data_IF_334786653565
#
_entry.id   IF_334786653565
#
_cell.length_a   1.000
_cell.length_b   1.000
_cell.length_c   1.000
_cell.angle_alpha   90.00
_cell.angle_beta   90.00
_cell.angle_gamma   90.00
#
_symmetry.space_group_name_H-M   'P 1'
#
loop_
_entity.id
_entity.type
_entity.pdbx_description
1 polymer ?
#
# COMPACT_ATOMS: atom_id res chain seq x y z
N UNK A 1 1.55 -37.48 -17.47
CA UNK A 1 2.88 -36.77 -18.05
C UNK A 1 3.97 -37.50 -17.06
N UNK A 2 5.36 -37.91 -17.06
CA UNK A 2 5.90 -38.36 -16.44
C UNK A 2 6.40 -37.19 -15.40
N UNK A 3 6.41 -37.81 -14.22
CA UNK A 3 7.25 -36.43 -13.55
C UNK A 3 8.84 -36.09 -13.27
N UNK A 4 8.98 -35.15 -13.25
CA UNK A 4 10.27 -34.23 -13.31
C UNK A 4 11.17 -34.02 -12.56
N UNK A 5 12.70 -34.40 -11.91
CA UNK A 5 12.50 -34.28 -10.93
C UNK A 5 13.97 -33.46 -11.16
N UNK A 6 13.97 -32.18 -10.27
CA UNK A 6 15.44 -31.20 -10.81
C UNK A 6 15.83 -31.04 -9.32
N UNK A 7 16.87 -31.37 -8.96
CA UNK A 7 18.02 -30.95 -7.65
C UNK A 7 18.71 -29.67 -8.20
N UNK A 8 18.33 -28.76 -6.82
CA UNK A 8 19.52 -27.54 -6.43
C UNK A 8 20.37 -27.21 -5.34
N UNK A 9 20.81 -26.55 -5.19
CA UNK A 9 21.94 -26.39 -4.16
C UNK A 9 21.07 -25.73 -3.32
N UNK A 10 21.38 -25.82 -1.83
CA UNK A 10 20.56 -25.51 -1.26
C UNK A 10 20.94 -25.83 0.69
N UNK A 11 21.91 -23.94 0.74
CA UNK A 11 22.50 -24.50 2.13
C UNK A 11 21.58 -24.90 3.57
N UNK A 12 21.49 -25.98 4.19
CA UNK A 12 20.69 -26.05 5.25
C UNK A 12 20.71 -25.00 6.66
N UNK A 13 21.54 -24.15 6.44
CA UNK A 13 21.51 -23.14 7.34
C UNK A 13 20.58 -21.91 6.79
N UNK A 14 19.81 -21.77 5.70
CA UNK A 14 19.09 -20.82 5.86
C UNK A 14 17.35 -21.59 5.24
N UNK A 15 17.38 -23.28 5.65
CA UNK A 15 16.24 -24.19 5.70
C UNK A 15 15.06 -23.23 6.96
N UNK A 16 15.83 -23.20 8.09
CA UNK A 16 14.65 -22.35 8.91
C UNK A 16 13.78 -21.36 8.64
N UNK A 17 14.93 -20.36 8.12
CA UNK A 17 14.10 -18.85 7.42
C UNK A 17 13.47 -19.19 6.23
N UNK A 18 14.29 -20.00 5.19
CA UNK A 18 12.93 -20.10 4.09
C UNK A 18 11.60 -21.00 4.14
N UNK A 19 12.28 -22.21 4.78
CA UNK A 19 10.70 -22.63 4.80
C UNK A 19 9.74 -22.46 6.03
N UNK A 20 10.34 -21.64 6.92
CA UNK A 20 9.56 -20.92 7.90
C UNK A 20 9.62 -21.99 9.41
N UNK A 21 8.83 -21.78 10.50
CA UNK A 21 8.68 -22.98 11.49
C UNK A 21 8.12 -24.53 10.95
N UNK A 22 8.60 -25.09 11.48
CA UNK A 22 7.51 -26.70 10.99
C UNK A 22 7.32 -27.27 9.52
N UNK A 23 8.22 -26.27 8.25
CA UNK A 23 8.04 -26.27 6.98
C UNK A 23 7.18 -25.59 6.52
N UNK A 24 6.06 -24.78 6.92
CA UNK A 24 4.79 -24.24 7.06
C UNK A 24 5.02 -23.73 5.61
N UNK A 25 6.10 -22.77 5.16
CA UNK A 25 6.15 -22.59 3.86
C UNK A 25 6.49 -23.43 2.96
N UNK A 26 7.71 -24.49 3.02
CA UNK A 26 7.57 -25.75 2.42
C UNK A 26 6.23 -26.17 1.93
N UNK A 27 5.57 -26.57 3.04
CA UNK A 27 4.18 -27.12 2.91
C UNK A 27 3.27 -26.42 1.99
N UNK A 28 3.64 -24.72 2.01
CA UNK A 28 2.69 -24.07 0.82
C UNK A 28 3.31 -23.79 -0.15
N UNK A 29 4.25 -24.27 -0.72
CA UNK A 29 4.76 -23.91 -2.23
C UNK A 29 4.10 -25.13 -2.41
N UNK A 30 4.66 -26.21 -1.92
CA UNK A 30 4.27 -27.67 -2.32
C UNK A 30 2.75 -27.74 -2.73
N UNK A 31 1.98 -27.24 -1.90
CA UNK A 31 0.11 -26.84 -2.06
C UNK A 31 0.10 -26.25 -3.12
N UNK A 32 0.70 -25.44 -3.38
CA UNK A 32 0.10 -24.42 -4.24
C UNK A 32 0.48 -24.15 -5.56
N UNK A 33 2.18 -25.15 -5.84
CA UNK A 33 2.62 -25.21 -7.06
C UNK A 33 2.17 -26.91 -7.63
N UNK A 34 1.83 -27.73 -6.62
CA UNK A 34 1.83 -28.86 -6.80
C UNK A 34 2.93 -29.88 -7.05
N UNK A 35 3.72 -29.42 -6.30
CA UNK A 35 5.35 -30.13 -6.13
C UNK A 35 5.50 -31.03 -4.62
N UNK A 36 6.73 -31.71 -5.02
CA UNK A 36 6.65 -32.64 -3.57
C UNK A 36 8.37 -31.71 -3.61
N UNK A 37 9.05 -31.41 -1.94
CA UNK A 37 9.86 -30.87 -1.83
C UNK A 37 10.81 -31.62 -1.19
N UNK A 38 11.69 -31.94 -0.91
CA UNK A 38 12.99 -33.00 -0.45
C UNK A 38 14.15 -32.40 -0.16
N UNK A 39 14.00 -32.13 1.30
CA UNK A 39 15.86 -31.34 1.21
C UNK A 39 16.37 -32.44 2.21
N UNK A 40 17.56 -32.55 1.53
CA UNK A 40 18.19 -33.55 2.00
C UNK A 40 20.44 -32.81 2.08
N UNK A 41 20.47 -32.55 3.63
CA UNK A 41 21.53 -32.38 3.62
C UNK A 41 21.93 -30.34 3.11
N UNK A 42 23.18 -30.78 2.08
CA UNK A 42 22.74 -28.94 1.22
C UNK A 42 22.05 -28.96 -0.14
N UNK A 43 21.09 -30.36 -0.23
CA UNK A 43 20.65 -30.85 -1.77
C UNK A 43 18.92 -30.68 -1.25
N UNK A 44 18.48 -29.56 -2.54
CA UNK A 44 16.61 -29.72 -2.78
C UNK A 44 16.40 -30.51 -3.88
N UNK A 45 15.83 -31.42 -3.47
CA UNK A 45 14.74 -32.24 -4.44
C UNK A 45 13.65 -31.89 -5.03
N UNK A 46 13.37 -31.60 -6.09
CA UNK A 46 11.51 -30.74 -6.50
C UNK A 46 11.35 -31.76 -7.52
N UNK A 47 10.18 -32.63 -6.98
CA UNK A 47 9.66 -33.03 -8.35
C UNK A 47 7.81 -32.95 -8.41
N UNK A 48 8.11 -32.56 -9.86
CA UNK A 48 6.52 -32.49 -10.41
C UNK A 48 6.40 -32.37 -11.93
N UNK A 49 5.28 -31.51 -12.35
CA UNK A 49 5.47 -31.01 -13.71
C UNK A 49 6.51 -30.44 -14.09
N UNK A 50 6.90 -30.46 -15.19
CA UNK A 50 8.13 -29.36 -15.81
C UNK A 50 7.72 -28.08 -15.33
N UNK A 51 6.68 -27.81 -15.35
CA UNK A 51 6.08 -25.93 -15.44
C UNK A 51 6.52 -25.70 -13.75
N UNK A 52 5.30 -26.64 -13.27
CA UNK A 52 5.49 -26.35 -11.62
C UNK A 52 7.14 -26.56 -11.08
N UNK A 53 7.68 -27.31 -11.25
CA UNK A 53 9.25 -27.75 -11.11
C UNK A 53 9.49 -26.16 -11.13
N UNK A 54 9.96 -25.77 -12.15
CA UNK A 54 10.58 -24.52 -13.11
C UNK A 54 10.21 -23.26 -11.94
N UNK A 55 8.53 -23.43 -11.87
CA UNK A 55 8.06 -22.39 -10.74
C UNK A 55 8.32 -22.26 -9.10
N UNK A 56 8.60 -23.49 -8.61
CA UNK A 56 8.62 -23.74 -7.66
C UNK A 56 10.76 -23.69 -7.34
N UNK A 57 11.20 -24.06 -8.23
CA UNK A 57 13.08 -23.55 -8.32
C UNK A 57 13.34 -21.91 -8.07
N UNK A 58 12.23 -21.12 -9.36
CA UNK A 58 11.62 -19.75 -9.29
C UNK A 58 12.02 -19.54 -8.07
N UNK A 59 10.69 -19.33 -7.35
CA UNK A 59 10.32 -19.09 -6.15
C UNK A 59 10.89 -19.42 -5.10
N UNK A 60 11.95 -20.48 -4.60
CA UNK A 60 12.88 -20.82 -3.47
C UNK A 60 14.21 -20.40 -3.85
N UNK A 61 14.40 -20.09 -5.39
CA UNK A 61 15.77 -19.29 -5.60
C UNK A 61 15.93 -17.88 -4.99
N UNK A 62 14.86 -17.10 -5.30
CA UNK A 62 14.50 -15.91 -5.04
C UNK A 62 14.36 -15.70 -3.48
N UNK A 63 13.71 -16.38 -2.16
CA UNK A 63 13.50 -16.73 -0.85
C UNK A 63 15.15 -17.13 -0.43
N UNK A 64 15.85 -17.98 -1.10
CA UNK A 64 16.87 -18.40 -0.72
C UNK A 64 18.11 -16.86 -0.75
N UNK A 65 17.83 -16.13 -1.92
CA UNK A 65 18.77 -14.91 -2.47
C UNK A 65 18.12 -14.00 -1.18
N UNK A 66 16.96 -14.01 -0.90
CA UNK A 66 16.52 -13.07 0.23
C UNK A 66 17.24 -13.41 1.64
N UNK A 67 17.65 -14.57 1.95
CA UNK A 67 17.85 -15.30 3.39
C UNK A 67 19.17 -14.80 3.23
N UNK A 68 20.08 -15.26 2.25
CA UNK A 68 21.52 -14.83 2.05
C UNK A 68 21.93 -13.02 2.23
N UNK A 69 21.13 -12.51 1.99
CA UNK A 69 21.51 -10.89 2.24
C UNK A 69 20.58 -10.78 3.33
N UNK A 70 20.61 -11.85 4.52
CA UNK A 70 20.34 -11.46 5.92
C UNK A 70 18.74 -10.98 6.14
N UNK A 71 17.83 -11.05 5.39
CA UNK A 71 16.13 -10.70 5.45
C UNK A 71 15.86 -12.09 6.17
N UNK A 72 14.75 -11.16 6.91
CA UNK A 72 13.64 -12.79 7.63
C UNK A 72 12.52 -12.69 6.77
N UNK A 73 12.57 -14.02 6.40
CA UNK A 73 11.67 -14.51 5.02
C UNK A 73 9.70 -15.15 6.00
N UNK A 74 9.08 -13.77 5.24
CA UNK A 74 7.81 -13.77 6.08
C UNK A 74 6.90 -14.65 5.24
N UNK A 75 5.39 -15.18 5.59
CA UNK A 75 4.36 -15.71 4.51
C UNK A 75 4.05 -14.75 3.43
N UNK A 76 4.22 -13.49 3.67
CA UNK A 76 4.37 -12.52 2.36
C UNK A 76 5.45 -12.53 1.44
N UNK A 77 6.30 -12.68 2.10
CA UNK A 77 7.39 -12.71 0.67
C UNK A 77 6.93 -13.96 0.16
N UNK A 78 6.47 -15.35 0.44
CA UNK A 78 6.26 -16.56 -0.16
C UNK A 78 5.11 -16.18 -0.67
N UNK A 79 3.98 -15.74 -0.51
CA UNK A 79 2.36 -15.69 -0.96
C UNK A 79 3.17 -14.64 -2.18
N UNK A 80 4.05 -13.95 -1.97
CA UNK A 80 4.18 -12.95 -3.35
C UNK A 80 5.00 -13.03 -4.40
N UNK A 81 6.33 -14.43 -3.98
CA UNK A 81 6.91 -14.72 -4.76
C UNK A 81 6.37 -15.89 -5.50
N UNK A 82 5.15 -16.67 -4.85
CA UNK A 82 3.92 -17.59 -5.46
C UNK A 82 3.18 -16.96 -6.49
N UNK A 83 3.31 -15.72 -6.53
CA UNK A 83 2.18 -15.01 -7.32
C UNK A 83 2.86 -14.29 -8.33
N UNK A 84 4.33 -13.87 -8.19
CA UNK A 84 5.09 -13.28 -9.57
C UNK A 84 4.70 -14.54 -10.09
N UNK A 85 5.61 -15.55 -9.53
CA UNK A 85 6.22 -16.99 -10.36
C UNK A 85 5.25 -17.45 -11.69
N UNK A 86 3.65 -16.99 -11.29
CA UNK A 86 2.70 -17.34 -12.35
C UNK A 86 2.48 -16.50 -13.14
N UNK A 87 3.44 -15.32 -13.37
CA UNK A 87 3.52 -14.03 -14.10
C UNK A 87 4.25 -14.75 -15.48
N UNK A 88 4.05 -14.51 -16.55
CA UNK A 88 5.44 -14.90 -17.39
C UNK A 88 6.76 -13.40 -17.55
N UNK A 89 6.40 -12.34 -17.26
CA UNK A 89 7.25 -11.19 -17.14
C UNK A 89 7.48 -10.52 -15.32
N UNK A 90 7.66 -11.16 -14.63
CA UNK A 90 7.67 -10.53 -13.65
C UNK A 90 9.25 -10.05 -13.21
N UNK A 91 9.60 -9.06 -12.57
CA UNK A 91 10.35 -8.82 -11.84
C UNK A 91 10.89 -9.56 -10.43
N UNK A 92 12.25 -9.85 -10.05
CA UNK A 92 12.62 -10.41 -9.15
C UNK A 92 12.53 -9.59 -7.64
N UNK A 93 12.10 -10.47 -6.56
CA UNK A 93 11.98 -9.58 -5.44
C UNK A 93 13.01 -9.28 -4.79
N UNK A 94 14.23 -9.98 -5.83
CA UNK A 94 15.63 -9.34 -5.33
C UNK A 94 15.79 -7.52 -5.82
N UNK A 95 15.17 -7.14 -6.72
CA UNK A 95 15.10 -5.69 -7.06
C UNK A 95 14.51 -4.70 -6.09
N UNK A 96 13.12 -5.15 -5.60
CA UNK A 96 12.76 -4.61 -4.29
C UNK A 96 13.48 -4.69 -3.50
N UNK A 97 14.48 -5.04 -2.69
CA UNK A 97 15.07 -5.32 -1.97
C UNK A 97 16.40 -4.22 -1.74
N UNK A 98 16.80 -3.30 -2.97
CA UNK A 98 18.07 -2.57 -2.75
C UNK A 98 17.08 -1.30 -2.43
N UNK A 99 15.97 -0.92 -2.67
CA UNK A 99 15.29 0.61 -2.62
C UNK A 99 14.89 0.86 -1.06
N UNK A 100 15.98 1.08 -0.49
CA UNK A 100 15.47 1.55 0.74
C UNK A 100 14.92 2.98 0.89
N UNK A 101 13.88 3.23 0.95
CA UNK A 101 13.25 5.00 1.15
C UNK A 101 13.79 5.58 2.70
N UNK A 102 14.03 4.91 3.79
CA UNK A 102 14.86 5.52 5.02
C UNK A 102 14.44 3.98 5.61
N UNK A 103 15.23 4.74 7.20
CA UNK A 103 14.75 3.97 8.00
C UNK A 103 14.18 4.22 9.47
N UNK A 104 12.93 3.21 10.05
CA UNK A 104 12.17 3.82 11.21
C UNK A 104 13.02 4.45 12.21
N UNK A 105 12.86 4.99 13.46
CA UNK A 105 13.42 5.36 14.75
C UNK A 105 14.20 3.64 15.12
N UNK A 106 13.51 2.78 15.22
CA UNK A 106 13.86 1.40 15.73
C UNK A 106 15.33 0.61 14.46
N UNK A 107 15.38 1.24 13.32
CA UNK A 107 16.19 0.62 13.00
C UNK A 107 15.51 -0.17 11.76
N UNK A 108 14.23 -0.38 11.38
CA UNK A 108 13.92 -0.78 10.46
C UNK A 108 13.77 -0.52 9.36
N UNK A 109 14.33 -0.80 8.13
CA UNK A 109 13.86 -0.57 6.75
C UNK A 109 12.78 0.01 6.15
N UNK A 110 12.59 0.79 5.69
CA UNK A 110 11.43 1.21 5.16
C UNK A 110 11.68 1.19 3.49
N UNK A 111 10.75 -0.24 3.12
CA UNK A 111 11.42 -0.28 1.31
C UNK A 111 9.99 -0.77 0.71
N UNK A 112 9.48 -0.61 -0.28
CA UNK A 112 8.25 -1.63 -1.83
C UNK A 112 9.09 -2.91 -1.26
N UNK A 113 7.66 -3.65 -0.89
CA UNK A 113 7.71 -4.98 -0.52
C UNK A 113 7.14 -5.64 -1.65
N UNK A 114 6.07 -4.95 -2.42
CA UNK A 114 5.95 -5.40 -3.73
C UNK A 114 6.41 -4.56 -4.78
N UNK A 115 5.77 -4.78 -6.40
CA UNK A 115 6.42 -4.66 -7.35
C UNK A 115 5.03 -3.05 -7.73
N UNK A 116 3.87 -3.11 -7.41
CA UNK A 116 3.12 -2.05 -7.52
C UNK A 116 3.19 -0.82 -6.35
N UNK A 117 3.57 -1.25 -5.63
CA UNK A 117 4.22 -0.28 -4.39
C UNK A 117 5.94 0.17 -5.06
N UNK A 118 6.95 -0.74 -5.32
CA UNK A 118 7.91 -0.12 -6.35
C UNK A 118 7.20 1.28 -6.93
N UNK A 119 6.12 0.54 -8.25
CA UNK A 119 5.96 1.45 -9.28
C UNK A 119 5.41 3.27 -8.95
N UNK A 120 5.16 2.85 -7.39
CA UNK A 120 3.89 4.06 -7.12
C UNK A 120 5.74 4.65 -6.27
N UNK A 121 6.56 4.29 -5.57
CA UNK A 121 7.54 5.04 -5.15
C UNK A 121 8.13 5.69 -6.11
N UNK A 122 8.32 4.68 -7.39
CA UNK A 122 9.30 5.64 -8.48
C UNK A 122 8.59 6.97 -9.11
N UNK A 123 6.95 6.43 -9.40
CA UNK A 123 5.94 7.91 -9.65
C UNK A 123 6.77 8.84 -8.86
N UNK A 124 6.46 8.58 -7.28
CA UNK A 124 6.44 9.62 -6.57
C UNK A 124 7.79 10.78 -6.32
N UNK A 125 8.83 9.49 -6.92
CA UNK A 125 10.11 10.45 -7.11
C UNK A 125 10.53 11.02 -8.07
N UNK A 126 9.58 10.67 -9.25
CA UNK A 126 9.67 11.47 -10.91
C UNK A 126 8.87 12.23 -11.40
N UNK A 127 7.41 12.41 -10.45
CA UNK A 127 6.16 13.45 -10.53
C UNK A 127 6.19 14.22 -10.11
N UNK A 128 5.42 15.54 -10.26
CA UNK A 128 5.07 16.57 -9.46
C UNK A 128 3.69 16.11 -8.48
N UNK A 129 3.05 15.71 -9.07
CA UNK A 129 1.83 14.94 -8.27
C UNK A 129 1.61 13.38 -8.80
N UNK A 130 1.28 12.76 -7.48
CA UNK A 130 1.16 10.90 -7.89
C UNK A 130 -0.18 10.80 -6.89
N UNK A 131 -0.81 10.44 -7.90
CA UNK A 131 -1.81 9.85 -7.18
C UNK A 131 -1.38 8.32 -7.12
N UNK A 132 -1.97 7.35 -5.38
CA UNK A 132 -1.75 6.18 -5.17
C UNK A 132 -2.94 5.89 -5.06
N UNK A 133 -3.72 4.76 -5.82
CA UNK A 133 -5.10 4.54 -5.85
C UNK A 133 -5.09 2.70 -5.64
N UNK A 134 -6.42 2.21 -4.96
CA UNK A 134 -6.38 0.96 -4.54
C UNK A 134 -6.43 0.61 -3.27
N UNK A 135 -6.69 -0.78 -2.91
CA UNK A 135 -7.41 -1.68 -1.36
C UNK A 135 -6.36 -1.09 -0.43
N UNK A 136 -7.08 -1.01 0.33
CA UNK A 136 -6.93 -0.45 2.19
C UNK A 136 -5.54 -1.60 2.87
N UNK A 137 -4.44 -0.99 3.22
CA UNK A 137 -3.43 -1.80 3.80
C UNK A 137 -2.41 -2.37 2.04
N UNK A 138 -2.10 -1.41 1.52
CA UNK A 138 -1.09 -1.39 0.30
C UNK A 138 -0.04 -0.63 0.69
N UNK A 139 -0.17 -0.05 2.27
CA UNK A 139 0.90 1.21 2.30
C UNK A 139 1.11 2.42 1.80
N UNK A 140 0.02 2.49 1.03
CA UNK A 140 0.00 4.07 0.15
C UNK A 140 0.15 5.17 1.08
N UNK A 141 -0.31 5.69 2.05
CA UNK A 141 0.04 6.78 2.58
C UNK A 141 1.30 6.25 3.84
N UNK A 142 1.32 5.30 4.13
CA UNK A 142 2.81 4.75 4.85
C UNK A 142 3.95 5.38 3.99
N UNK A 143 4.24 4.59 2.75
CA UNK A 143 5.06 5.09 1.67
C UNK A 143 5.24 6.41 0.93
N UNK A 144 3.90 7.00 0.81
CA UNK A 144 4.06 8.48 0.55
C UNK A 144 4.48 9.23 1.63
N UNK A 145 4.36 8.90 3.31
CA UNK A 145 5.21 9.35 4.47
C UNK A 145 6.73 9.30 4.47
N UNK A 146 7.02 8.27 4.22
CA UNK A 146 8.34 7.49 4.32
C UNK A 146 9.23 8.69 2.99
N UNK A 147 8.58 8.64 1.82
CA UNK A 147 9.16 9.36 1.05
C UNK A 147 9.28 10.91 0.92
N UNK A 148 8.02 11.87 1.47
CA UNK A 148 8.34 13.01 2.29
C UNK A 148 9.00 13.34 3.24
N UNK A 149 9.09 12.79 4.37
CA UNK A 149 10.50 12.63 5.46
C UNK A 149 11.41 12.08 4.82
N UNK A 150 11.63 11.50 3.94
CA UNK A 150 13.06 11.27 3.30
C UNK A 150 13.70 12.52 2.52
N UNK A 151 12.42 13.08 1.92
CA UNK A 151 13.07 14.54 1.22
C UNK A 151 13.11 15.55 2.37
N UNK A 152 12.60 16.14 3.41
CA UNK A 152 12.30 16.35 4.00
C UNK A 152 13.29 16.52 5.02
N UNK A 153 14.37 15.24 5.08
CA UNK A 153 15.56 15.00 5.90
C UNK A 153 16.90 15.57 5.31
N UNK A 154 16.49 15.46 3.71
CA UNK A 154 17.20 15.80 2.60
C UNK A 154 17.51 17.22 2.01
N UNK A 155 16.73 18.16 2.81
CA UNK A 155 16.53 19.47 2.53
C UNK A 155 16.02 19.43 1.02
N UNK A 156 15.52 18.65 0.30
CA UNK A 156 14.27 18.88 -0.93
C UNK A 156 13.66 19.49 -1.05
N UNK A 157 13.42 19.52 0.15
CA UNK A 157 11.91 20.58 0.83
C UNK A 157 11.87 20.70 1.79
N UNK A 158 11.39 22.03 2.40
CA UNK A 158 11.12 22.90 3.53
C UNK A 158 10.48 22.62 4.57
N UNK A 159 8.99 21.87 4.42
CA UNK A 159 8.00 21.51 5.08
C UNK A 159 7.43 20.53 4.63
N UNK A 160 6.52 19.49 5.20
CA UNK A 160 6.01 18.35 5.37
C UNK A 160 4.09 19.18 6.01
N UNK A 161 3.12 19.10 4.61
CA UNK A 161 1.80 19.14 4.97
C UNK A 161 0.89 18.11 4.32
N UNK A 162 0.21 17.71 5.79
CA UNK A 162 -0.54 16.19 5.99
C UNK A 162 -1.98 17.30 6.18
N UNK A 163 -2.69 16.61 5.24
CA UNK A 163 -4.21 16.95 5.19
C UNK A 163 -5.52 15.79 4.65
N UNK A 164 -6.52 16.07 5.09
CA UNK A 164 -7.20 14.73 4.96
C UNK A 164 -8.85 15.44 5.01
N UNK A 165 -9.87 14.89 4.27
CA UNK A 165 -10.90 15.41 4.26
C UNK A 165 -11.49 15.15 5.40
N UNK A 166 -11.90 15.91 6.09
CA UNK A 166 -12.95 15.95 7.24
C UNK A 166 -14.18 15.75 6.94
N UNK A 167 -14.71 13.81 6.78
CA UNK A 167 -15.53 13.95 6.57
C UNK A 167 -15.96 12.45 7.54
N UNK A 168 -17.20 13.25 8.34
CA UNK A 168 -18.05 11.98 9.36
C UNK A 168 -18.71 11.09 8.55
N UNK A 169 -18.35 9.50 8.61
CA UNK A 169 -19.25 8.76 8.54
C UNK A 169 -20.58 8.44 8.98
N UNK A 170 -21.45 9.77 8.50
CA UNK A 170 -22.87 9.91 8.88
C UNK A 170 -23.46 10.84 9.66
N UNK A 171 -21.67 11.39 10.40
CA UNK A 171 -22.06 12.45 11.41
C UNK A 171 -21.48 13.44 11.08
N UNK A 172 -22.35 15.05 11.38
CA UNK A 172 -21.99 16.30 11.23
C UNK A 172 -21.32 16.73 12.29
N UNK A 173 -19.53 17.34 11.98
CA UNK A 173 -18.72 17.45 13.01
C UNK A 173 -19.28 18.78 14.24
N UNK A 174 -20.91 19.22 13.63
CA UNK A 174 -21.40 19.78 15.06
C UNK A 174 -22.02 19.27 16.10
N UNK A 175 -21.97 17.43 16.33
CA UNK A 175 -22.30 16.90 17.26
C UNK A 175 -20.92 16.76 18.17
N UNK A 176 -19.96 16.50 17.88
CA UNK A 176 -18.38 16.39 18.82
C UNK A 176 -18.67 17.76 19.89
N UNK A 177 -18.60 17.25 20.99
CA UNK A 177 -17.82 19.25 22.06
C UNK A 177 -16.23 19.39 21.76
N UNK A 178 -16.16 20.33 21.78
CA UNK A 178 -14.61 20.53 21.29
C UNK A 178 -14.88 21.68 20.31
N UNK A 179 -13.63 22.12 20.08
CA UNK A 179 -13.03 23.02 18.95
C UNK A 179 -12.77 22.03 17.66
N UNK A 180 -12.89 23.15 16.53
CA UNK A 180 -12.59 22.35 15.50
C UNK A 180 -11.51 21.49 15.47
N UNK A 181 -10.62 21.99 16.08
CA UNK A 181 -9.04 20.93 16.07
C UNK A 181 -9.64 19.47 16.99
N UNK A 182 -10.31 19.72 18.07
CA UNK A 182 -10.18 18.79 18.96
C UNK A 182 -10.72 17.30 17.99
N UNK A 183 -12.22 17.70 17.18
CA UNK A 183 -12.92 17.32 16.45
C UNK A 183 -12.40 16.23 15.27
N UNK A 184 -11.35 17.47 14.71
CA UNK A 184 -10.60 16.58 13.57
C UNK A 184 -9.76 15.71 14.12
N UNK A 185 -8.84 15.75 15.15
CA UNK A 185 -7.87 14.99 15.73
C UNK A 185 -7.93 13.83 15.42
N UNK A 186 -8.93 13.16 15.98
CA UNK A 186 -9.09 11.17 16.03
C UNK A 186 -8.99 10.87 14.41
N UNK A 187 -9.47 11.87 13.20
CA UNK A 187 -9.22 11.51 12.18
C UNK A 187 -7.52 11.43 11.01
N UNK A 188 -7.14 12.51 12.13
CA UNK A 188 -5.68 12.47 12.06
C UNK A 188 -4.54 11.34 12.64
N UNK A 189 -4.90 10.77 13.01
CA UNK A 189 -4.29 9.56 13.77
C UNK A 189 -3.38 8.88 13.22
N UNK A 190 -4.26 7.92 11.99
CA UNK A 190 -2.50 7.30 11.59
C UNK A 190 -1.98 7.78 10.93
N UNK A 191 -2.03 9.28 10.36
CA UNK A 191 -0.91 9.86 9.87
C UNK A 191 0.39 10.43 10.98
N UNK A 192 -0.52 10.59 12.13
CA UNK A 192 0.49 10.71 13.70
C UNK A 192 1.28 9.40 14.16
N UNK A 193 0.79 8.37 13.62
CA UNK A 193 1.32 6.95 14.31
C UNK A 193 2.41 6.57 13.27
N UNK A 194 2.51 6.90 11.82
CA UNK A 194 3.59 7.15 10.64
C UNK A 194 4.30 7.75 11.07
N UNK A 195 4.19 9.05 11.34
CA UNK A 195 5.18 10.21 11.91
C UNK A 195 5.81 9.53 13.03
N UNK A 196 5.71 9.30 14.39
CA UNK A 196 6.19 9.04 14.85
C UNK A 196 6.90 8.00 14.83
N UNK A 197 6.48 6.79 13.96
CA UNK A 197 7.05 5.25 13.90
C UNK A 197 8.98 5.40 12.64
N UNK A 198 8.51 6.79 12.03
CA UNK A 198 9.73 6.97 11.82
C UNK A 198 10.75 8.35 11.79
N UNK A 199 9.71 9.24 12.61
CA UNK A 199 11.15 10.40 12.77
C UNK A 199 11.23 10.23 14.32
N UNK A 200 10.26 9.45 15.52
CA UNK A 200 10.19 9.91 16.71
C UNK A 200 9.39 10.58 16.96
N UNK A 201 8.57 10.86 18.22
CA UNK A 201 8.10 11.61 19.27
C UNK A 201 8.77 13.18 18.83
N UNK A 202 9.97 13.02 19.56
CA UNK A 202 10.90 14.23 20.07
C UNK A 202 10.75 15.31 18.56
N UNK A 203 11.34 14.26 17.44
CA UNK A 203 11.73 15.27 16.27
C UNK A 203 10.52 15.57 15.79
N UNK A 204 9.51 14.88 15.56
CA UNK A 204 7.88 14.94 15.14
C UNK A 204 7.40 16.37 15.78
N UNK A 205 7.15 16.68 17.31
CA UNK A 205 7.21 17.66 17.93
C UNK A 205 7.28 18.99 17.94
N UNK A 206 8.63 19.00 17.66
CA UNK A 206 9.52 19.85 17.77
C UNK A 206 9.24 20.45 16.18
N UNK A 207 9.53 19.80 15.32
CA UNK A 207 9.38 20.31 13.76
C UNK A 207 7.14 20.73 13.70
N UNK A 208 6.61 20.18 14.40
CA UNK A 208 5.29 20.74 14.21
C UNK A 208 4.97 22.20 14.66
N UNK A 209 5.85 22.62 16.27
CA UNK A 209 6.32 23.68 17.12
C UNK A 209 6.85 24.68 16.01
N UNK A 210 7.49 24.49 15.06
CA UNK A 210 8.24 25.14 14.22
C UNK A 210 7.61 25.33 12.94
N UNK A 211 6.16 24.58 12.87
CA UNK A 211 5.47 24.79 11.53
C UNK A 211 5.70 24.15 10.51
N UNK A 212 7.15 23.29 10.21
CA UNK A 212 7.83 22.39 9.82
C UNK A 212 6.81 21.09 9.18
N UNK A 213 6.39 20.92 10.03
CA UNK A 213 5.49 19.80 9.54
C UNK A 213 4.15 20.37 10.21
N UNK A 214 2.83 20.40 9.42
CA UNK A 214 1.66 20.49 9.36
C UNK A 214 0.96 19.25 9.19
N UNK A 215 -0.19 19.17 10.48
CA UNK A 215 -1.07 18.17 10.00
C UNK A 215 -2.57 18.81 10.19
N UNK A 216 -3.49 18.93 9.36
CA UNK A 216 -4.23 20.15 9.35
C UNK A 216 -5.66 19.76 8.30
N UNK A 217 -6.95 19.56 8.64
CA UNK A 217 -8.25 19.26 7.68
C UNK A 217 -7.64 20.17 6.21
N UNK A 218 -8.53 19.46 5.36
CA UNK A 218 -8.41 19.89 3.99
C UNK A 218 -8.56 21.36 3.54
N UNK A 219 -9.55 21.57 4.24
CA UNK A 219 -10.48 23.17 4.64
C UNK A 219 -9.67 24.23 4.81
N UNK A 220 -8.08 23.74 5.93
CA UNK A 220 -7.12 25.03 6.47
C UNK A 220 -6.50 25.09 4.59
N UNK A 221 -6.53 24.23 3.82
CA UNK A 221 -5.66 24.96 2.57
C UNK A 221 -6.34 25.72 1.91
N UNK A 222 -7.49 26.35 2.40
CA UNK A 222 -7.89 27.13 1.28
C UNK A 222 -7.59 28.14 1.25
N UNK A 223 -6.90 29.42 0.39
CA UNK A 223 -6.17 30.68 -0.21
C UNK A 223 -5.20 30.52 0.30
N UNK A 224 -4.36 29.69 0.47
CA UNK A 224 -2.94 29.71 0.59
C UNK A 224 -2.74 28.94 -0.68
N UNK A 225 -0.41 29.28 -0.87
CA UNK A 225 0.10 28.84 -1.62
C UNK A 225 1.07 27.94 -1.03
N UNK A 226 1.29 26.86 -1.13
CA UNK A 226 1.96 25.71 -0.98
C UNK A 226 3.48 25.66 -1.60
N UNK A 227 4.61 26.21 -1.17
CA UNK A 227 5.41 26.69 -1.75
C UNK A 227 6.34 25.96 -1.19
N UNK A 228 7.88 24.98 -1.75
CA UNK A 228 8.63 24.30 -1.04
C UNK A 228 8.14 23.22 0.00
N UNK A 229 7.21 22.64 -0.36
CA UNK A 229 6.60 21.49 0.86
C UNK A 229 6.11 20.35 -0.16
N UNK A 230 5.99 19.00 0.60
CA UNK A 230 5.66 17.38 0.39
C UNK A 230 4.02 17.83 0.82
N UNK A 231 3.30 17.61 0.55
CA UNK A 231 1.95 17.51 0.43
C UNK A 231 1.20 16.39 0.39
N UNK A 232 0.69 15.68 1.17
CA UNK A 232 -0.51 14.63 1.25
C UNK A 232 -1.07 14.47 1.35
N UNK A 233 -2.33 14.71 0.72
CA UNK A 233 -3.86 14.58 0.63
C UNK A 233 -4.02 13.04 0.89
N UNK A 234 -4.57 12.75 2.15
CA UNK A 234 -4.76 11.28 2.20
C UNK A 234 -6.56 11.15 2.29
N UNK A 235 -6.97 9.82 1.98
CA UNK A 235 -8.64 9.11 1.77
C UNK A 235 -8.90 10.70 0.89
N UNK A 236 -8.61 10.52 -0.24
CA UNK A 236 -9.16 12.05 -0.78
C UNK A 236 -10.31 11.43 -1.50
N UNK A 237 -10.81 10.00 -2.26
CA UNK A 237 -12.27 9.22 -2.51
C UNK A 237 -13.40 10.26 -1.90
N UNK A 238 -13.27 10.98 -0.40
CA UNK A 238 -13.66 11.68 0.43
C UNK A 238 -13.52 13.32 -0.04
N UNK A 239 -13.55 13.82 -0.82
CA UNK A 239 -13.18 15.04 -1.55
C UNK A 239 -14.75 15.63 -2.69
N UNK A 240 -15.16 16.14 -2.62
CA UNK A 240 -16.49 16.93 -3.61
C UNK A 240 -15.24 17.33 -4.91
N UNK A 241 -15.63 17.43 -5.96
CA UNK A 241 -15.45 17.90 -7.00
C UNK A 241 -14.35 19.32 -6.60
N UNK A 242 -15.47 20.12 -6.30
CA UNK A 242 -15.02 21.03 -5.86
C UNK A 242 -13.74 21.63 -4.49
N UNK A 243 -13.51 20.73 -3.75
CA UNK A 243 -12.26 20.56 -2.70
C UNK A 243 -11.21 19.91 -3.77
N UNK A 244 -11.05 19.17 -4.18
CA UNK A 244 -10.22 18.53 -4.87
C UNK A 244 -9.53 19.73 -5.85
N UNK A 245 -10.54 20.37 -6.66
CA UNK A 245 -10.14 21.34 -7.92
C UNK A 245 -8.78 22.45 -6.94
N UNK A 246 -10.09 22.42 -5.26
CA UNK A 246 -9.30 23.84 -4.56
C UNK A 246 -7.64 23.41 -3.91
N UNK A 247 -7.79 21.92 -3.41
CA UNK A 247 -6.41 21.22 -3.22
C UNK A 247 -5.12 21.60 -4.22
N UNK A 248 -5.33 21.13 -5.36
CA UNK A 248 -4.75 20.95 -6.73
C UNK A 248 -3.99 22.02 -7.19
N UNK A 249 -4.82 22.90 -7.05
CA UNK A 249 -4.63 24.69 -7.17
C UNK A 249 -3.83 25.50 -6.21
N UNK A 250 -3.69 24.63 -5.22
CA UNK A 250 -2.97 25.53 -4.16
C UNK A 250 -1.32 24.51 -4.05
N UNK A 251 -1.01 24.46 -5.16
CA UNK A 251 0.79 23.92 -5.25
C UNK A 251 1.24 24.97 -5.47
N UNK A 252 2.74 25.37 -5.32
CA UNK A 252 3.65 26.12 -5.51
C UNK A 252 4.63 25.71 -6.18
N UNK A 253 5.62 26.73 -5.91
CA UNK A 253 6.50 26.10 -6.24
C UNK A 253 7.61 25.28 -5.87
N UNK A 254 8.32 24.22 -6.15
CA UNK A 254 9.05 23.17 -5.60
C UNK A 254 8.48 22.12 -4.57
N UNK A 255 7.62 22.25 -4.66
CA UNK A 255 6.12 21.23 -4.26
C UNK A 255 6.04 20.11 -4.62
N UNK A 256 6.14 19.10 -3.88
CA UNK A 256 4.89 17.69 -4.87
C UNK A 256 3.81 17.75 -3.49
N UNK A 257 3.02 16.98 -4.53
CA UNK A 257 2.12 16.62 -3.69
C UNK A 257 1.62 14.97 -4.52
N UNK A 258 0.96 13.97 -3.18
CA UNK A 258 1.02 12.95 -3.35
C UNK A 258 -0.51 12.70 -3.08
N UNK A 259 -1.36 12.28 -3.60
CA UNK A 259 -3.19 12.14 -3.10
C UNK A 259 -3.59 10.41 -2.92
N UNK A 260 -3.74 10.34 -1.78
CA UNK A 260 -4.08 8.57 -1.77
C UNK A 260 -5.44 8.27 -1.73
N UNK A 261 -5.86 7.43 -2.23
CA UNK A 261 -6.84 6.68 -2.53
C UNK A 261 -7.66 5.35 -1.97
N UNK A 262 -8.37 5.40 -0.74
CA UNK A 262 -8.42 3.69 -0.63
C UNK A 262 -9.86 3.05 -1.43
N UNK A 263 -10.03 2.09 -1.65
CA UNK A 263 -11.16 1.44 -2.30
C UNK A 263 -12.43 0.99 -1.50
N UNK A 264 -12.09 1.52 -0.37
CA UNK A 264 -13.14 1.61 0.59
C UNK A 264 -14.05 2.16 0.02
N UNK A 265 -15.53 2.01 0.13
CA UNK A 265 -16.77 2.79 -0.10
C UNK A 265 -16.42 4.15 0.38
N UNK A 266 -16.77 5.43 -0.62
CA UNK A 266 -16.73 6.70 -0.01
C UNK A 266 -17.80 7.11 0.59
N UNK A 267 -17.41 8.17 1.57
CA UNK A 267 -18.52 8.72 2.90
C UNK A 267 -19.23 9.35 2.06
N UNK A 268 -19.12 9.88 0.65
CA UNK A 268 -19.76 10.82 0.45
C UNK A 268 -21.45 10.64 0.32
N UNK A 269 -22.62 11.32 0.12
CA UNK A 269 -23.67 11.12 -0.05
C UNK A 269 -23.94 10.90 -1.17
N UNK A 270 -25.31 9.87 -1.00
CA UNK A 270 -25.53 8.36 -2.35
C UNK A 270 -25.25 9.13 -3.43
N UNK A 271 -25.57 10.42 -4.18
CA UNK A 271 -25.54 10.88 -5.56
C UNK A 271 -24.18 12.07 -5.56
N UNK A 272 -23.46 12.52 -4.62
CA UNK A 272 -22.29 12.41 -5.08
C UNK A 272 -20.96 12.40 -5.83
N UNK A 273 -20.76 12.68 -6.90
CA UNK A 273 -19.17 12.41 -7.17
C UNK A 273 -17.99 12.57 -6.41
N UNK A 274 -17.41 11.76 -6.49
CA UNK A 274 -15.89 12.06 -5.86
C UNK A 274 -15.25 13.10 -7.00
N UNK A 275 -14.58 13.99 -5.83
CA UNK A 275 -13.44 14.82 -6.88
C UNK A 275 -12.46 14.51 -7.30
N UNK A 276 -11.79 13.22 -6.78
CA UNK A 276 -11.02 12.18 -7.27
C UNK A 276 -10.92 11.76 -8.36
N UNK A 277 -12.13 10.69 -9.07
CA UNK A 277 -12.73 10.35 -9.61
C UNK A 277 -12.70 11.39 -11.13
N UNK A 278 -13.74 12.64 -11.23
CA UNK A 278 -13.24 13.53 -11.49
C UNK A 278 -12.27 14.06 -11.87
N UNK A 279 -11.27 14.45 -11.12
CA UNK A 279 -9.55 14.40 -11.37
C UNK A 279 -8.81 13.43 -12.24
N UNK A 280 -9.10 12.46 -11.94
CA UNK A 280 -8.57 11.54 -12.28
C UNK A 280 -8.87 11.24 -13.96
N UNK A 281 -10.10 11.63 -14.16
CA UNK A 281 -10.52 11.25 -15.57
C UNK A 281 -10.05 12.86 -16.69
N UNK A 282 -9.93 14.22 -15.89
CA UNK A 282 -9.35 15.63 -16.18
C UNK A 282 -7.76 15.40 -16.32
N UNK A 283 -7.37 14.73 -15.74
CA UNK A 283 -5.92 15.00 -15.82
C UNK A 283 -4.91 14.03 -15.89
N UNK A 284 -5.63 13.17 -16.85
CA UNK A 284 -4.80 11.67 -17.29
C UNK A 284 -3.96 12.13 -18.13
N UNK A 285 -4.09 13.51 -19.09
CA UNK A 285 -3.63 13.78 -19.81
C UNK A 285 -2.28 14.88 -19.60
N UNK A 286 -1.77 14.78 -18.55
CA UNK A 286 -0.70 15.84 -17.65
C UNK A 286 0.50 14.99 -17.75
N UNK A 287 1.19 15.47 -18.18
CA UNK A 287 2.51 14.22 -18.09
C UNK A 287 3.16 14.29 -17.04
N UNK A 288 3.06 15.80 -16.38
CA UNK A 288 3.65 15.80 -14.73
C UNK A 288 3.01 15.38 -13.59
N UNK A 289 1.87 14.70 -14.03
CA UNK A 289 0.71 13.94 -12.99
C UNK A 289 1.18 12.60 -12.82
N UNK A 290 1.22 11.24 -12.27
CA UNK A 290 1.41 10.26 -12.23
C UNK A 290 0.17 9.38 -11.46
N UNK A 291 -0.24 8.25 -12.02
CA UNK A 291 -1.38 7.41 -11.36
C UNK A 291 -1.23 6.28 -11.18
N UNK A 292 -0.83 5.73 -10.08
CA UNK A 292 -0.37 4.03 -9.79
C UNK A 292 -1.62 3.53 -9.22
N UNK A 293 -1.69 2.41 -9.35
CA UNK A 293 -2.76 1.80 -9.25
C UNK A 293 -2.38 0.57 -9.03
N UNK A 294 -2.36 0.38 -7.19
CA UNK A 294 -2.33 -0.91 -6.64
C UNK A 294 -3.34 -2.10 -6.67
N UNK A 295 -3.09 -3.38 -6.11
CA UNK A 295 -4.28 -4.32 -6.34
C UNK A 295 -3.91 -5.03 -5.15
N UNK A 296 -4.95 -5.91 -5.00
CA UNK A 296 -5.41 -6.65 -3.88
C UNK A 296 -3.48 -7.57 -3.82
N UNK A 297 -2.62 -7.72 -4.69
CA UNK A 297 -1.74 -8.25 -4.66
C UNK A 297 -0.67 -7.68 -3.73
N UNK A 298 -0.82 -6.41 -3.95
CA UNK A 298 0.07 -5.67 -2.63
C UNK A 298 -0.42 -5.03 -1.66
N UNK A 299 -1.23 -5.89 -0.87
CA UNK A 299 -1.80 -6.02 0.58
C UNK A 299 -0.59 -6.26 1.32
N UNK A 300 0.05 -5.76 2.51
CA UNK A 300 0.87 -6.10 3.16
C UNK A 300 -0.34 -6.05 4.44
N UNK A 301 -0.61 -7.26 4.92
CA UNK A 301 -1.78 -7.35 6.18
C UNK A 301 -1.30 -8.62 6.83
N UNK A 302 -1.72 -8.49 8.21
CA UNK A 302 -1.64 -10.12 8.64
C UNK A 302 -2.51 -11.08 8.40
N UNK A 303 -2.27 -12.45 8.06
CA UNK A 303 -2.88 -13.28 7.10
C UNK A 303 -3.94 -13.50 7.42
N UNK A 304 -4.46 -13.64 9.02
CA UNK A 304 -5.54 -13.67 9.76
C UNK A 304 -6.25 -12.28 9.22
N UNK A 305 -6.26 -10.96 9.00
CA UNK A 305 -7.21 -9.97 9.23
C UNK A 305 -7.30 -10.14 7.34
N UNK A 306 -6.40 -10.51 6.31
CA UNK A 306 -6.84 -10.81 5.00
C UNK A 306 -8.17 -12.05 4.88
N UNK A 307 -8.10 -12.87 5.68
CA UNK A 307 -9.03 -13.72 5.63
C UNK A 307 -10.43 -13.06 6.08
N UNK A 308 -10.11 -11.95 6.96
CA UNK A 308 -11.37 -11.48 7.76
C UNK A 308 -11.89 -10.42 6.80
N UNK A 309 -10.79 -9.76 5.99
CA UNK A 309 -11.80 -8.72 4.80
C UNK A 309 -12.47 -10.08 3.59
N UNK A 310 -11.33 -10.77 3.45
CA UNK A 310 -12.22 -11.62 2.29
C UNK A 310 -13.97 -11.92 2.43
N UNK A 311 -13.96 -13.00 3.86
CA UNK A 311 -14.66 -13.24 4.37
C UNK A 311 -15.96 -12.05 4.42
N UNK A 312 -16.24 -11.09 4.75
CA UNK A 312 -16.85 -10.29 4.12
C UNK A 312 -17.13 -9.93 3.45
N UNK A 313 -16.26 -9.40 2.31
CA UNK A 313 -16.19 -8.85 0.98
C UNK A 313 -17.55 -10.40 0.27
N UNK A 314 -17.25 -11.35 0.79
CA UNK A 314 -17.78 -12.88 0.13
C UNK A 314 -19.09 -12.34 0.79
N UNK A 315 -19.39 -12.37 1.84
CA UNK A 315 -20.65 -12.00 2.49
C UNK A 315 -21.70 -11.10 1.76
N UNK A 316 -20.81 -9.88 1.84
CA UNK A 316 -21.56 -8.48 1.05
C UNK A 316 -21.89 -8.72 -0.33
N UNK A 317 -20.99 -9.45 -1.25
CA UNK A 317 -21.55 -10.03 -2.09
C UNK A 317 -22.55 -10.46 -2.50
N UNK A 318 -22.49 -11.83 -1.75
CA UNK A 318 -23.89 -12.63 -1.67
C UNK A 318 -24.82 -11.63 -0.89
N UNK A 319 -24.98 -11.22 -0.21
CA UNK A 319 -26.22 -10.06 -0.07
C UNK A 319 -26.87 -8.72 -1.43
N UNK A 320 -26.12 -8.32 -1.60
CA UNK A 320 -26.38 -7.52 -2.91
C UNK A 320 -26.70 -8.11 -4.16
N UNK A 321 -26.37 -9.88 -4.51
CA UNK A 321 -26.98 -10.46 -5.62
C UNK A 321 -28.51 -11.02 -5.22
N UNK A 322 -28.30 -11.06 -3.93
CA UNK A 322 -30.13 -11.27 -2.94
C UNK A 322 -30.76 -10.05 -3.63
N UNK A 323 -30.58 -8.32 -2.96
CA UNK A 323 -30.99 -7.61 -3.25
C UNK A 323 -31.65 -7.45 -4.47
N UNK A 324 -30.46 -7.56 -5.58
CA UNK A 324 -30.56 -7.33 -6.85
C UNK A 324 -31.95 -8.53 -7.53
N UNK A 325 -31.62 -10.00 -7.25
CA UNK A 325 -32.83 -10.90 -7.52
C UNK A 325 -33.88 -10.43 -6.81
N UNK A 326 -34.20 -9.65 -5.71
CA UNK A 326 -35.54 -9.79 -5.42
C UNK A 326 -36.52 -8.26 -5.72
N UNK A 327 -35.09 -7.19 -6.22
CA UNK A 327 -35.79 -5.99 -7.33
C UNK A 327 -36.27 -6.38 -8.39
N UNK A 328 -35.43 -7.34 -9.34
CA UNK A 328 -35.98 -7.82 -10.46
C UNK A 328 -37.60 -8.91 -10.33
N UNK A 329 -37.04 -9.44 -9.37
CA UNK A 329 -39.02 -10.35 -9.44
C UNK A 329 -39.75 -9.50 -8.97
N UNK A 330 -40.03 -8.18 -7.99
CA UNK A 330 -40.72 -7.35 -8.01
C UNK A 330 -41.25 -6.29 -9.22
N UNK A 331 -39.59 -5.66 -9.66
CA UNK A 331 -40.25 -5.50 -11.66
C UNK A 331 -41.39 -6.28 -12.25
N UNK A 332 -41.24 -7.62 -12.65
CA UNK A 332 -41.45 -8.44 -13.66
C UNK A 332 -43.21 -9.03 -13.16
N UNK A 333 -43.50 -8.22 -11.61
CA UNK A 333 -44.92 -8.78 -10.91
C UNK A 333 -45.23 -7.49 -11.07
N UNK A 334 -45.30 -5.89 -11.36
CA UNK A 334 -46.09 -5.43 -12.14
C UNK A 334 -46.33 -5.32 -13.59
#
# INVERSE_FOLDING_TARGET
MNPVEIEMNFPAEHGGNVFGQFDAYMKKIEKTLHVSLILRGDHLKCIGTQQAVNHAISVIDELLELSKRGNVITEQNVNYALSLSMEEKSPSLLELDKDVICHTIQGKAVKPKTLGQQKYVDAIKNKMITFGVGPAGTGKTYLAMAMAITAFKNDEVSRIILTRPAIEAGEKLGFLPGDLQSKVDPYLRPLYDALYEILGADAFMKNMEKGLIEVAPLAYMRGRTLDNAYIILDEAQNTTPAQMKMFLTRMGFGSKAIITRSSTPNDLPFDSISGLEESLRVLRKVKEIGVCELTNKDVVRHPLVQKIVAAYDQYEAARSAKKNKNNNNKKNRR
#
